data_IF_150159419782
#
_entry.id   IF_150159419782
#
_cell.length_a   1.000
_cell.length_b   1.000
_cell.length_c   1.000
_cell.angle_alpha   90.00
_cell.angle_beta   90.00
_cell.angle_gamma   90.00
#
_symmetry.space_group_name_H-M   'P 1'
#
loop_
_entity.id
_entity.type
_entity.pdbx_description
1 polymer ?
#
# COMPACT_ATOMS: atom_id res chain seq x y z
N UNK A 1 5.89 0.26 -5.35
CA UNK A 1 7.17 -0.75 -4.73
C UNK A 1 7.72 -1.37 -5.89
N UNK A 2 9.03 -1.39 -6.31
CA UNK A 2 9.30 -2.21 -7.27
C UNK A 2 10.57 -3.48 -6.08
N UNK A 3 10.50 -4.78 -6.41
CA UNK A 3 11.68 -5.38 -6.04
C UNK A 3 12.09 -6.23 -7.04
N UNK A 4 13.40 -6.79 -6.94
CA UNK A 4 14.14 -7.20 -7.95
C UNK A 4 14.77 -8.67 -6.61
N UNK A 5 14.49 -9.92 -8.10
CA UNK A 5 14.77 -11.10 -7.57
C UNK A 5 15.68 -11.71 -8.26
N UNK A 6 16.56 -12.92 -7.88
CA UNK A 6 17.36 -13.49 -8.81
C UNK A 6 17.23 -14.80 -8.79
N UNK A 7 17.12 -15.80 -10.04
CA UNK A 7 17.27 -17.01 -9.22
C UNK A 7 17.71 -17.85 -10.35
N UNK A 8 18.54 -19.16 -10.62
CA UNK A 8 19.04 -19.73 -11.18
C UNK A 8 18.35 -20.47 -12.48
N UNK A 9 17.08 -20.75 -12.25
CA UNK A 9 15.52 -21.35 -12.81
C UNK A 9 14.99 -19.36 -13.72
N UNK A 10 14.99 -18.55 -12.91
CA UNK A 10 14.39 -17.45 -13.61
C UNK A 10 12.99 -17.40 -12.24
N UNK A 11 12.61 -15.99 -12.50
CA UNK A 11 11.45 -16.16 -11.09
C UNK A 11 9.82 -16.47 -12.08
N UNK A 12 9.38 -17.11 -11.20
CA UNK A 12 8.10 -17.21 -11.78
C UNK A 12 6.92 -15.94 -11.12
N UNK A 13 6.41 -16.39 -9.62
CA UNK A 13 5.79 -15.34 -9.08
C UNK A 13 6.30 -14.55 -7.95
N UNK A 14 5.52 -13.63 -7.98
CA UNK A 14 6.08 -12.93 -6.41
C UNK A 14 4.53 -12.09 -6.18
N UNK A 15 4.19 -12.54 -4.92
CA UNK A 15 3.28 -12.05 -4.07
C UNK A 15 3.32 -11.15 -2.70
N UNK A 16 2.65 -10.45 -2.22
CA UNK A 16 2.73 -9.65 -1.33
C UNK A 16 1.54 -8.80 -0.75
N UNK A 17 1.69 -8.76 0.89
CA UNK A 17 0.57 -8.46 1.51
C UNK A 17 1.12 -7.22 2.59
N UNK A 18 -0.26 -5.75 3.07
CA UNK A 18 0.75 -5.13 3.46
C UNK A 18 -0.42 -5.14 4.54
N UNK A 19 0.01 -4.73 5.87
CA UNK A 19 -0.35 -4.77 7.29
C UNK A 19 -0.29 -3.38 8.09
N UNK A 20 -1.01 -3.16 8.66
CA UNK A 20 -1.12 -1.89 9.80
C UNK A 20 0.47 -2.55 11.20
N UNK A 21 0.67 -1.76 11.73
CA UNK A 21 1.67 -2.30 12.87
C UNK A 21 0.82 -1.83 13.73
N UNK A 22 -0.50 -1.12 13.83
CA UNK A 22 -1.18 -0.62 15.04
C UNK A 22 -2.04 -1.62 15.26
N UNK A 23 -2.84 -2.23 14.48
CA UNK A 23 -3.96 -3.39 14.30
C UNK A 23 -3.98 -4.46 13.98
N UNK A 24 -2.58 -4.65 13.13
CA UNK A 24 -2.28 -5.99 12.46
C UNK A 24 -3.71 -6.50 11.53
N UNK A 25 -4.36 -5.38 11.24
CA UNK A 25 -5.23 -5.66 10.01
C UNK A 25 -4.45 -5.20 8.79
N UNK A 26 -4.97 -5.54 7.56
CA UNK A 26 -4.14 -5.15 6.08
C UNK A 26 -4.77 -5.89 4.80
N UNK A 27 -4.16 -5.54 4.24
CA UNK A 27 -4.90 -6.22 2.71
C UNK A 27 -3.82 -6.94 1.87
N UNK A 28 -4.40 -7.74 1.24
CA UNK A 28 -3.44 -8.84 0.77
C UNK A 28 -3.76 -8.71 -0.69
N UNK A 29 -2.40 -8.80 -1.43
CA UNK A 29 -2.80 -8.56 -2.58
C UNK A 29 -2.64 -10.87 -3.27
N UNK A 30 -3.49 -11.43 -3.62
CA UNK A 30 -3.20 -13.34 -3.80
C UNK A 30 -2.87 -13.22 -5.46
N UNK A 31 -2.99 -12.14 -6.28
CA UNK A 31 -2.57 -12.11 -7.87
C UNK A 31 -0.81 -12.24 -8.07
N UNK A 32 -0.49 -12.99 -9.07
CA UNK A 32 0.87 -12.42 -9.06
C UNK A 32 1.22 -10.86 -9.51
N UNK A 33 2.07 -10.66 -8.90
CA UNK A 33 2.87 -9.48 -9.06
C UNK A 33 2.79 -9.14 -10.67
N UNK A 34 2.83 -8.00 -11.24
CA UNK A 34 3.40 -8.03 -12.29
C UNK A 34 4.79 -7.90 -12.55
N UNK A 35 5.71 -9.14 -12.77
CA UNK A 35 6.95 -9.35 -12.98
C UNK A 35 7.41 -9.26 -14.41
N UNK A 36 8.42 -8.51 -14.21
CA UNK A 36 9.37 -8.00 -15.56
C UNK A 36 10.36 -8.80 -15.38
N UNK A 37 10.44 -9.84 -16.66
CA UNK A 37 12.09 -10.19 -16.68
C UNK A 37 13.10 -8.75 -17.31
N UNK A 38 14.01 -9.19 -16.25
CA UNK A 38 15.11 -8.14 -16.85
C UNK A 38 16.22 -9.18 -17.59
N UNK A 39 16.22 -10.37 -17.15
CA UNK A 39 17.18 -11.24 -18.19
C UNK A 39 16.70 -12.96 -18.01
N UNK A 40 17.36 -13.79 -18.15
CA UNK A 40 16.75 -15.55 -17.87
C UNK A 40 16.70 -15.64 -16.53
N UNK A 41 17.80 -15.28 -15.63
CA UNK A 41 17.48 -15.33 -14.12
C UNK A 41 17.30 -14.73 -13.04
N UNK A 42 16.97 -13.14 -13.60
CA UNK A 42 16.37 -11.93 -13.14
C UNK A 42 15.05 -11.45 -13.46
N UNK A 43 14.30 -10.82 -12.49
CA UNK A 43 13.05 -10.30 -13.15
C UNK A 43 12.96 -9.38 -11.50
N UNK A 44 12.12 -7.64 -11.90
CA UNK A 44 11.87 -7.18 -11.12
C UNK A 44 9.87 -6.84 -10.95
N UNK A 45 9.48 -7.25 -10.24
CA UNK A 45 8.08 -7.13 -9.15
C UNK A 45 8.14 -5.89 -9.29
N UNK A 46 6.43 -5.49 -9.87
CA UNK A 46 6.49 -4.27 -9.52
C UNK A 46 4.61 -4.28 -8.73
N UNK A 47 4.46 -3.55 -7.95
CA UNK A 47 3.06 -3.34 -6.92
C UNK A 47 2.81 -2.25 -6.71
N UNK A 48 1.63 -1.73 -6.93
CA UNK A 48 0.80 -0.69 -6.06
C UNK A 48 -0.48 -1.22 -5.44
N UNK A 49 -0.33 -0.73 -3.97
CA UNK A 49 -1.34 -0.38 -3.07
C UNK A 49 -2.59 0.62 -3.67
N UNK A 50 -3.56 0.69 -3.63
CA UNK A 50 -5.08 1.74 -3.44
C UNK A 50 -5.14 1.19 -2.25
N UNK A 51 -4.63 2.52 -1.23
CA UNK A 51 -5.87 2.55 -0.01
C UNK A 51 -6.12 3.44 -0.05
N UNK A 52 -7.85 3.08 -0.44
CA UNK A 52 -9.39 3.90 -0.29
C UNK A 52 -9.62 4.20 0.58
N UNK A 53 -10.02 4.98 1.97
CA UNK A 53 -10.60 5.01 2.95
C UNK A 53 -12.56 5.10 2.72
N UNK A 54 -13.16 4.85 1.32
CA UNK A 54 -14.64 5.26 0.98
C UNK A 54 -14.71 3.90 0.38
N UNK A 55 -14.08 2.98 0.31
CA UNK A 55 -14.43 1.37 -0.13
C UNK A 55 -15.32 1.03 1.24
N UNK A 56 -16.72 1.05 0.36
CA UNK A 56 -17.95 0.25 1.74
C UNK A 56 -17.47 -1.35 1.97
N UNK A 57 -17.15 -1.50 3.38
CA UNK A 57 -17.32 -2.66 3.98
C UNK A 57 -15.96 -3.47 4.17
N UNK A 58 -14.56 -2.72 4.31
CA UNK A 58 -13.57 -2.94 4.43
C UNK A 58 -12.57 -1.86 4.64
N UNK A 59 -13.50 -0.36 4.70
CA UNK A 59 -12.47 0.76 4.51
C UNK A 59 -11.41 1.08 5.76
N UNK A 60 -10.29 2.12 5.41
CA UNK A 60 -9.46 2.25 6.41
C UNK A 60 -10.11 3.05 7.22
N UNK A 61 -9.39 2.55 8.58
CA UNK A 61 -9.92 2.97 9.59
C UNK A 61 -8.80 4.34 10.40
N UNK A 62 -9.75 5.16 11.27
CA UNK A 62 -8.47 6.31 12.18
C UNK A 62 -7.14 5.35 13.00
N UNK A 63 -7.51 4.29 13.51
CA UNK A 63 -6.77 3.21 14.55
C UNK A 63 -5.90 2.78 13.46
N UNK A 64 -5.45 2.62 12.48
CA UNK A 64 -4.49 1.88 11.38
C UNK A 64 -3.43 2.78 10.96
N UNK A 65 -4.00 3.99 11.36
CA UNK A 65 -3.12 5.29 10.91
C UNK A 65 -1.57 5.29 11.47
N UNK A 66 -0.21 5.58 10.82
CA UNK A 66 1.10 5.05 11.64
C UNK A 66 1.62 4.14 10.31
N UNK A 67 2.65 3.31 10.75
CA UNK A 67 3.39 2.52 10.20
C UNK A 67 2.78 1.20 9.44
N UNK A 68 2.69 0.95 8.21
CA UNK A 68 2.08 0.00 7.64
C UNK A 68 3.48 -1.15 7.38
N UNK A 69 3.66 -2.12 6.90
CA UNK A 69 4.84 -2.99 6.87
C UNK A 69 4.46 -4.24 5.45
N UNK A 70 5.40 -4.06 4.64
CA UNK A 70 4.76 -5.27 3.63
C UNK A 70 5.27 -6.40 3.58
N UNK A 71 4.95 -7.41 3.16
CA UNK A 71 5.30 -9.15 3.51
C UNK A 71 5.42 -9.48 1.93
N UNK A 72 6.48 -9.69 1.61
CA UNK A 72 6.72 -10.39 0.34
C UNK A 72 6.84 -12.03 0.34
N UNK A 73 6.84 -12.50 -0.91
CA UNK A 73 6.80 -13.75 -1.41
C UNK A 73 7.32 -14.06 -3.14
N UNK A 74 8.24 -14.60 -3.18
CA UNK A 74 8.84 -14.91 -4.75
C UNK A 74 9.09 -16.18 -4.74
N UNK A 75 8.67 -16.49 -5.87
CA UNK A 75 9.10 -18.28 -6.67
C UNK A 75 9.83 -18.47 -7.85
N UNK A 76 10.73 -19.08 -7.84
CA UNK A 76 11.45 -19.82 -8.84
C UNK A 76 10.49 -20.15 -9.81
N UNK A 77 10.74 -20.66 -10.65
CA UNK A 77 10.59 -22.13 -11.39
C UNK A 77 10.97 -23.40 -10.91
N UNK A 78 11.36 -23.19 -10.86
CA UNK A 78 12.14 -24.74 -10.10
C UNK A 78 11.69 -25.21 -8.70
N UNK A 79 10.83 -24.09 -8.74
CA UNK A 79 9.71 -24.46 -7.30
C UNK A 79 10.42 -23.64 -5.82
N UNK A 80 11.68 -23.01 -5.98
CA UNK A 80 12.22 -22.65 -4.74
C UNK A 80 11.37 -21.08 -4.04
N UNK A 81 11.23 -21.01 -2.90
CA UNK A 81 10.68 -20.02 -2.64
C UNK A 81 11.01 -19.04 -1.93
N UNK A 82 11.22 -17.54 -1.55
CA UNK A 82 12.02 -17.12 -0.73
C UNK A 82 10.58 -15.66 -0.35
N UNK A 83 10.48 -16.11 1.28
CA UNK A 83 9.75 -14.77 1.36
C UNK A 83 10.69 -13.89 2.32
N UNK A 84 10.14 -12.67 2.89
CA UNK A 84 10.69 -11.51 3.32
C UNK A 84 9.47 -10.54 4.28
N UNK A 85 9.61 -10.43 5.41
CA UNK A 85 8.92 -9.70 5.85
C UNK A 85 9.79 -7.89 6.24
N UNK A 86 8.83 -7.20 5.85
CA UNK A 86 9.52 -5.67 6.52
C UNK A 86 10.17 -4.91 5.40
N UNK A 87 10.43 -5.75 4.31
CA UNK A 87 11.12 -5.00 2.84
C UNK A 87 11.09 -3.35 2.16
N UNK A 88 9.64 -3.07 2.96
CA UNK A 88 9.35 -1.96 2.80
C UNK A 88 8.21 -1.52 4.16
N UNK A 89 8.38 -0.29 4.43
CA UNK A 89 7.67 0.49 5.46
C UNK A 89 6.99 2.00 4.74
N UNK A 90 6.12 2.39 5.11
CA UNK A 90 5.03 3.42 4.29
C UNK A 90 4.38 3.95 5.35
N UNK A 91 4.11 4.96 5.73
CA UNK A 91 3.02 5.45 7.11
C UNK A 91 1.16 6.23 6.47
N UNK A 92 0.55 5.95 6.54
CA UNK A 92 -0.92 6.06 6.25
C UNK A 92 -1.31 7.28 7.22
N UNK A 93 -2.02 8.23 7.18
CA UNK A 93 -2.38 9.19 7.13
C UNK A 93 -3.77 9.18 7.70
N UNK A 94 -4.33 9.63 8.88
CA UNK A 94 -5.79 9.73 9.25
C UNK A 94 -6.33 10.55 7.75
N UNK A 95 -7.44 10.17 7.26
CA UNK A 95 -8.02 11.00 6.71
C UNK A 95 -8.91 12.32 6.95
N UNK A 96 -8.14 13.20 6.70
CA UNK A 96 -9.07 14.90 7.47
C UNK A 96 -9.66 15.68 6.07
N UNK A 97 -10.83 15.89 6.15
CA UNK A 97 -11.46 16.79 5.24
C UNK A 97 -12.25 17.98 5.88
N UNK A 98 -11.89 19.35 5.81
CA UNK A 98 -12.27 20.13 6.37
C UNK A 98 -13.75 20.55 5.16
N UNK A 99 -14.39 20.85 6.08
CA UNK A 99 -15.44 21.11 5.59
C UNK A 99 -16.30 22.84 6.43
N UNK A 100 -15.80 23.77 5.65
CA UNK A 100 -15.85 24.98 6.26
C UNK A 100 -17.29 25.82 5.12
N UNK A 101 -18.40 26.22 5.69
CA UNK A 101 -19.15 27.01 5.59
C UNK A 101 -18.61 28.29 5.50
N UNK A 102 -17.90 28.70 4.20
CA UNK A 102 -17.06 29.70 4.22
C UNK A 102 -18.10 30.97 3.33
N UNK A 103 -19.47 30.67 4.06
CA UNK A 103 -20.65 31.99 3.60
C UNK A 103 -20.44 32.96 4.11
N UNK A 104 -20.40 34.02 3.90
CA UNK A 104 -20.14 35.62 4.33
C UNK A 104 -21.32 35.78 5.00
N UNK A 105 -21.28 35.98 6.53
CA UNK A 105 -21.99 36.30 7.56
C UNK A 105 -22.19 37.44 6.58
N UNK A 106 -24.10 37.75 7.09
CA UNK A 106 -23.90 39.57 6.69
C UNK A 106 -23.99 40.45 7.53
N UNK A 107 -22.59 41.27 7.14
CA UNK A 107 -22.28 42.10 7.36
C UNK A 107 -23.06 43.16 7.28
N UNK A 108 -24.41 44.15 8.07
CA UNK A 108 -24.64 45.18 8.28
C UNK A 108 -23.40 46.33 7.73
N UNK A 109 -23.86 47.18 6.34
CA UNK A 109 -23.24 47.89 5.82
C UNK A 109 -22.51 49.57 7.31
N UNK A 110 -21.95 49.47 7.85
CA UNK A 110 -21.39 50.64 8.79
C UNK A 110 -21.15 50.09 9.64
N UNK A 111 -21.09 48.73 10.88
CA UNK A 111 -20.32 48.10 11.32
C UNK A 111 -18.88 47.77 11.99
N UNK A 112 -18.19 48.81 12.48
CA UNK A 112 -16.66 48.61 12.91
C UNK A 112 -16.61 48.32 14.19
N UNK A 113 -15.17 47.21 14.44
CA UNK A 113 -15.08 47.13 15.71
C UNK A 113 -15.05 47.61 16.99
#
# INVERSE_FOLDING_TARGET
MAITATDSSGINAAYSDVWSRATASGFGYHDNLGCKAVNATTATCSMRYVMDPGYYGRGLENVQAGAWQTYLEVSSKDHDVATRNNQGQFFVKRYAKLTTDASPEPVRRGARP
#
